data_IF_099932823532
#
_entry.id   IF_099932823532
#
_cell.length_a   1.000
_cell.length_b   1.000
_cell.length_c   1.000
_cell.angle_alpha   90.00
_cell.angle_beta   90.00
_cell.angle_gamma   90.00
#
_symmetry.space_group_name_H-M   'P 1'
#
loop_
_entity.id
_entity.type
_entity.pdbx_description
1 polymer ?
#
# COMPACT_ATOMS: atom_id res chain seq x y z
N UNK A 1 74.60 1.65 36.46
CA UNK A 1 74.70 2.97 36.08
C UNK A 1 73.86 2.64 34.19
N UNK A 2 72.47 3.50 34.73
CA UNK A 2 71.77 3.57 33.20
C UNK A 2 71.11 2.33 32.69
N UNK A 3 69.89 2.45 33.21
CA UNK A 3 68.29 2.87 33.30
C UNK A 3 68.00 1.98 31.83
N UNK A 4 66.61 1.45 31.86
CA UNK A 4 66.09 1.34 30.96
C UNK A 4 64.55 1.72 30.07
N UNK A 5 64.32 1.96 29.21
CA UNK A 5 63.30 2.73 28.23
C UNK A 5 61.65 2.26 29.16
N UNK A 6 61.52 3.33 29.21
CA UNK A 6 59.71 3.15 29.25
C UNK A 6 59.04 4.05 28.24
N UNK A 7 58.36 3.71 27.82
CA UNK A 7 57.09 4.46 27.03
C UNK A 7 56.70 3.86 25.96
N UNK A 8 55.99 3.58 25.16
CA UNK A 8 54.31 3.48 25.73
C UNK A 8 53.60 2.89 25.01
N UNK A 9 52.29 2.47 25.46
CA UNK A 9 51.06 1.85 24.99
C UNK A 9 49.86 2.78 23.82
N UNK A 10 49.95 2.38 22.97
CA UNK A 10 48.69 2.86 22.64
C UNK A 10 47.88 2.02 21.77
N UNK A 11 46.75 1.19 23.12
CA UNK A 11 45.81 0.76 22.05
C UNK A 11 44.27 1.53 21.63
N UNK A 12 44.41 1.48 20.22
CA UNK A 12 43.63 1.85 19.84
C UNK A 12 42.23 1.24 20.04
N UNK A 13 41.40 2.20 21.08
CA UNK A 13 40.28 1.64 21.68
C UNK A 13 39.14 2.20 20.32
N UNK A 14 38.69 0.95 19.50
CA UNK A 14 37.22 1.51 18.59
C UNK A 14 36.32 1.75 19.10
N UNK A 15 35.45 2.93 19.28
CA UNK A 15 34.88 3.14 19.89
C UNK A 15 33.56 2.63 18.80
N UNK A 16 32.70 1.55 19.06
CA UNK A 16 31.86 1.22 18.62
C UNK A 16 30.67 2.20 18.50
N UNK A 17 30.65 3.40 17.98
CA UNK A 17 29.51 4.36 18.01
C UNK A 17 27.76 3.80 17.81
N UNK A 18 27.50 3.15 19.09
CA UNK A 18 25.66 3.25 19.08
C UNK A 18 25.17 4.28 18.88
N UNK A 19 24.63 4.52 17.41
CA UNK A 19 23.70 5.43 17.10
C UNK A 19 22.55 5.17 17.87
N UNK A 20 21.67 5.94 19.10
CA UNK A 20 20.55 5.79 19.79
C UNK A 20 19.78 5.87 18.91
N UNK A 21 18.89 4.60 18.94
CA UNK A 21 17.96 4.82 18.14
C UNK A 21 17.07 6.10 18.20
N UNK A 22 16.49 6.63 16.83
CA UNK A 22 15.92 7.78 16.96
C UNK A 22 14.35 7.29 17.54
N UNK A 23 13.77 8.00 18.75
CA UNK A 23 12.60 7.17 19.16
C UNK A 23 11.21 7.41 18.02
N UNK A 24 10.58 5.86 18.23
CA UNK A 24 9.46 6.00 17.10
C UNK A 24 8.75 7.02 17.05
N UNK A 25 8.45 7.93 15.65
CA UNK A 25 7.91 8.87 15.70
C UNK A 25 6.42 8.79 16.58
N UNK A 26 5.87 9.61 16.94
CA UNK A 26 4.33 9.80 17.90
C UNK A 26 3.16 9.29 16.63
N UNK A 27 2.94 8.51 17.59
CA UNK A 27 1.43 7.82 16.41
C UNK A 27 0.24 8.38 16.26
N UNK A 28 0.36 9.34 16.70
CA UNK A 28 -0.47 10.72 16.78
C UNK A 28 -0.37 11.53 15.62
N UNK A 29 1.07 11.50 15.33
CA UNK A 29 1.15 13.03 14.33
C UNK A 29 0.83 12.77 12.80
N UNK A 30 0.24 13.40 12.55
CA UNK A 30 0.03 14.46 11.00
C UNK A 30 0.28 13.11 10.04
N UNK A 31 -1.28 13.06 9.47
CA UNK A 31 -1.53 12.31 8.31
C UNK A 31 -1.05 12.34 6.61
N UNK A 32 -0.12 13.49 6.77
CA UNK A 32 0.60 14.11 5.93
C UNK A 32 2.09 14.10 5.72
N UNK A 33 2.69 13.55 7.10
CA UNK A 33 4.06 13.52 6.86
C UNK A 33 4.88 12.45 5.81
N UNK A 34 6.01 12.39 4.86
CA UNK A 34 6.33 11.86 4.05
C UNK A 34 6.63 10.46 4.77
N UNK A 35 5.88 9.14 3.86
CA UNK A 35 6.87 7.97 3.97
C UNK A 35 8.11 7.72 3.82
N UNK A 36 9.03 7.48 5.01
CA UNK A 36 10.60 7.20 4.95
C UNK A 36 10.84 5.69 5.44
N UNK A 37 10.58 5.04 4.57
CA UNK A 37 11.16 3.37 4.58
C UNK A 37 12.11 3.31 5.63
N UNK A 38 11.84 2.58 7.02
CA UNK A 38 13.18 2.45 7.54
C UNK A 38 14.38 1.20 7.17
N UNK A 39 15.33 0.68 7.60
CA UNK A 39 16.52 -0.30 6.93
C UNK A 39 15.31 -1.71 6.98
N UNK A 40 14.77 -1.61 7.63
CA UNK A 40 13.82 -3.28 7.83
C UNK A 40 12.68 -3.42 7.12
N UNK A 41 12.13 -2.23 6.19
CA UNK A 41 10.89 -2.16 5.58
C UNK A 41 11.65 -2.77 4.33
N UNK A 42 11.29 -4.11 4.06
CA UNK A 42 11.86 -4.40 3.01
C UNK A 42 10.22 -5.27 2.13
N UNK A 43 10.72 -4.80 1.14
CA UNK A 43 8.92 -4.98 0.35
C UNK A 43 8.73 -6.36 -0.13
N UNK A 44 8.27 -7.12 0.20
CA UNK A 44 7.65 -8.42 0.23
C UNK A 44 7.70 -8.82 -1.78
N UNK A 45 7.32 -8.06 -2.62
CA UNK A 45 7.29 -8.32 -3.81
C UNK A 45 8.30 -7.11 -4.67
N UNK A 46 8.50 -7.37 -5.68
CA UNK A 46 9.36 -6.37 -6.66
C UNK A 46 8.15 -5.00 -7.04
N UNK A 47 8.39 -4.20 -7.00
CA UNK A 47 8.00 -3.15 -7.75
C UNK A 47 6.64 -3.62 -9.17
N UNK A 48 5.34 -3.50 -9.28
CA UNK A 48 5.19 -3.91 -10.24
C UNK A 48 5.13 -2.76 -11.96
N UNK A 49 5.61 -4.05 -12.71
CA UNK A 49 5.86 -2.86 -13.61
C UNK A 49 5.00 -1.43 -14.40
N UNK A 50 5.76 -0.83 -15.14
CA UNK A 50 5.30 0.41 -15.60
C UNK A 50 3.84 0.27 -16.39
N UNK A 51 2.68 0.78 -15.84
CA UNK A 51 1.37 0.48 -16.64
C UNK A 51 0.64 -0.44 -16.57
N UNK A 52 0.89 -1.11 -15.43
CA UNK A 52 0.31 -2.49 -14.67
C UNK A 52 -1.00 -2.11 -14.61
N UNK A 53 -1.95 -1.05 -14.50
CA UNK A 53 -3.18 -0.86 -14.31
C UNK A 53 -3.30 0.64 -15.42
N UNK A 54 -3.11 0.22 -16.55
CA UNK A 54 -3.20 1.30 -17.87
C UNK A 54 -4.23 0.07 -18.28
N UNK A 55 -5.22 0.95 -19.02
CA UNK A 55 -5.92 0.34 -20.19
C UNK A 55 -5.83 0.10 -21.30
N UNK A 56 -6.09 -1.64 -21.91
CA UNK A 56 -5.55 -1.76 -22.62
C UNK A 56 -6.55 -2.10 -23.95
N UNK A 57 -6.46 -1.37 -25.15
CA UNK A 57 -7.37 -0.72 -26.18
C UNK A 57 -7.85 -2.73 -26.65
N UNK A 58 -6.96 -3.43 -27.02
CA UNK A 58 -7.30 -4.85 -28.15
C UNK A 58 -7.83 -5.60 -27.39
N UNK A 59 -7.97 -5.92 -25.90
CA UNK A 59 -9.20 -7.40 -24.75
C UNK A 59 -10.40 -6.81 -24.94
N UNK A 60 -11.10 -8.02 -24.23
CA UNK A 60 -12.55 -7.60 -23.96
C UNK A 60 -12.43 -6.71 -22.04
N UNK A 61 -13.08 -6.08 -22.76
CA UNK A 61 -13.49 -4.75 -21.38
C UNK A 61 -14.94 -5.86 -20.45
N UNK A 62 -14.53 -5.53 -19.46
CA UNK A 62 -15.43 -5.68 -18.10
C UNK A 62 -16.25 -4.22 -18.50
N UNK A 63 -17.67 -4.66 -17.36
CA UNK A 63 -18.90 -3.50 -17.30
C UNK A 63 -18.49 -2.70 -15.71
N UNK A 64 -18.19 -1.63 -15.79
CA UNK A 64 -17.92 -1.38 -14.27
C UNK A 64 -19.42 -0.25 -13.63
N UNK A 65 -20.67 -0.74 -13.16
CA UNK A 65 -21.55 0.02 -12.98
C UNK A 65 -22.01 0.31 -11.69
N UNK A 66 -22.31 1.59 -11.15
CA UNK A 66 -22.48 1.81 -10.03
C UNK A 66 -24.71 1.43 -9.67
N UNK A 67 -24.20 0.66 -8.71
CA UNK A 67 -25.72 0.49 -8.47
C UNK A 67 -26.35 1.01 -6.98
N UNK A 68 -27.69 1.31 -7.00
CA UNK A 68 -28.07 1.74 -5.48
C UNK A 68 -29.26 0.68 -4.86
N UNK A 69 -29.24 0.70 -4.09
CA UNK A 69 -29.85 -0.64 -3.31
C UNK A 69 -30.12 0.41 -1.96
N UNK A 70 -31.59 -0.46 -1.06
CA UNK A 70 -31.97 -0.30 0.03
C UNK A 70 -31.52 -0.73 1.25
N UNK A 71 -30.67 -0.19 2.06
CA UNK A 71 -29.92 -0.60 3.35
C UNK A 71 -30.67 -0.48 4.39
N UNK A 72 -31.23 -1.81 4.79
CA UNK A 72 -32.17 -2.03 6.33
C UNK A 72 -31.43 -1.22 7.38
N UNK A 73 -29.75 -1.85 7.67
CA UNK A 73 -29.40 -1.29 8.49
C UNK A 73 -29.53 -0.31 9.02
N UNK A 74 -28.95 1.06 7.55
CA UNK A 74 -29.12 1.93 8.02
C UNK A 74 -29.64 3.03 7.70
N UNK A 75 -31.33 2.72 7.47
CA UNK A 75 -32.13 2.68 6.97
C UNK A 75 -32.47 3.62 5.84
N UNK A 76 -31.41 3.97 4.67
CA UNK A 76 -31.40 5.00 3.53
C UNK A 76 -30.72 4.29 2.24
N UNK A 77 -31.20 4.68 1.36
CA UNK A 77 -30.42 4.20 -0.05
C UNK A 77 -28.93 4.21 -0.19
N UNK A 78 -28.31 3.46 -0.60
CA UNK A 78 -26.94 3.18 -0.37
C UNK A 78 -26.32 3.04 -1.96
N UNK A 79 -25.23 3.03 -2.41
CA UNK A 79 -24.29 3.55 -2.90
C UNK A 79 -23.28 2.53 -3.74
N UNK A 80 -22.81 1.60 -4.56
CA UNK A 80 -21.97 0.74 -5.27
C UNK A 80 -21.46 0.50 -6.42
N UNK A 81 -20.09 0.47 -6.63
CA UNK A 81 -19.99 -0.11 -7.41
C UNK A 81 -19.50 -1.36 -7.92
N UNK A 82 -20.06 -1.90 -8.99
CA UNK A 82 -19.97 -3.51 -9.40
C UNK A 82 -19.17 -3.74 -10.49
N UNK A 83 -17.89 -4.12 -10.36
CA UNK A 83 -17.50 -4.62 -12.00
C UNK A 83 -18.26 -6.60 -12.05
N UNK A 84 -18.64 -6.43 -13.45
CA UNK A 84 -19.01 -7.15 -14.14
C UNK A 84 -17.61 -8.10 -15.20
N UNK A 85 -17.26 -9.40 -15.37
CA UNK A 85 -15.96 -9.27 -16.25
C UNK A 85 -16.57 -9.56 -17.95
N UNK A 86 -15.54 -9.34 -18.71
CA UNK A 86 -15.88 -10.07 -19.79
C UNK A 86 -17.14 -10.81 -20.12
N UNK A 87 -17.87 -10.50 -21.04
CA UNK A 87 -19.05 -11.82 -21.07
C UNK A 87 -19.40 -12.40 -19.89
N UNK A 88 -19.84 -11.50 -18.97
CA UNK A 88 -20.59 -11.67 -17.93
C UNK A 88 -22.25 -12.38 -18.31
N UNK A 89 -22.69 -12.94 -17.67
CA UNK A 89 -23.84 -13.78 -18.05
C UNK A 89 -24.55 -14.07 -17.07
N UNK A 90 -26.38 -13.32 -16.54
CA UNK A 90 -26.82 -13.70 -15.45
C UNK A 90 -26.82 -15.29 -15.54
N UNK A 91 -26.89 -16.34 -15.89
CA UNK A 91 -26.94 -17.59 -15.82
C UNK A 91 -26.10 -18.55 -15.29
N UNK A 92 -24.66 -17.61 -14.85
CA UNK A 92 -23.50 -18.08 -14.69
C UNK A 92 -23.09 -18.22 -13.09
N UNK A 93 -22.46 -18.71 -12.46
CA UNK A 93 -21.97 -17.92 -11.22
C UNK A 93 -20.49 -17.77 -11.28
N UNK A 94 -20.24 -17.06 -10.34
CA UNK A 94 -18.96 -15.66 -10.20
C UNK A 94 -18.32 -16.19 -8.97
N UNK A 95 -17.22 -16.01 -8.20
CA UNK A 95 -16.40 -15.59 -7.31
C UNK A 95 -16.51 -14.07 -7.02
N UNK A 96 -17.41 -13.81 -5.87
CA UNK A 96 -17.26 -12.69 -5.71
C UNK A 96 -16.16 -11.81 -4.70
N UNK A 97 -15.47 -10.83 -5.16
CA UNK A 97 -14.66 -10.11 -4.10
C UNK A 97 -15.13 -8.87 -3.99
N UNK A 98 -15.35 -8.29 -2.55
CA UNK A 98 -15.37 -7.28 -1.77
C UNK A 98 -14.88 -6.32 -1.70
N UNK A 99 -14.25 -5.40 -2.16
CA UNK A 99 -12.96 -4.20 -2.35
C UNK A 99 -13.95 -3.02 -1.63
N UNK A 100 -12.98 -2.33 -0.54
CA UNK A 100 -13.72 -2.02 0.57
C UNK A 100 -12.88 -0.73 0.36
N UNK A 101 -12.80 0.73 0.32
CA UNK A 101 -12.87 1.89 0.43
C UNK A 101 -11.71 2.35 1.79
N UNK A 102 -10.65 2.85 1.85
CA UNK A 102 -9.79 3.89 2.88
C UNK A 102 -10.91 4.63 3.77
N UNK A 103 -10.16 5.60 4.64
CA UNK A 103 -10.84 6.46 5.45
C UNK A 103 -10.71 7.52 4.59
N UNK A 104 -12.05 8.17 4.43
CA UNK A 104 -12.48 9.20 3.84
C UNK A 104 -12.95 9.19 2.08
N UNK A 105 -13.02 7.94 1.86
CA UNK A 105 -13.02 7.74 0.72
C UNK A 105 -14.94 6.84 0.34
N UNK A 106 -15.21 6.59 -0.78
CA UNK A 106 -16.25 6.02 -1.30
C UNK A 106 -16.44 5.33 -2.21
N UNK A 107 -17.50 5.14 -2.28
CA UNK A 107 -17.82 3.81 -3.46
C UNK A 107 -16.84 3.61 -4.95
N UNK A 108 -16.26 5.23 -5.11
CA UNK A 108 -15.84 5.23 -6.48
C UNK A 108 -14.03 5.28 -6.42
N UNK A 109 -13.53 5.33 -4.95
CA UNK A 109 -11.97 5.39 -4.51
C UNK A 109 -11.19 4.65 -5.33
N UNK A 110 -11.73 3.46 -5.59
CA UNK A 110 -11.16 2.49 -6.48
C UNK A 110 -10.97 2.56 -7.65
N UNK A 111 -12.26 3.06 -8.43
CA UNK A 111 -12.40 3.77 -9.88
C UNK A 111 -11.21 4.73 -10.05
N UNK A 112 -11.33 5.86 -9.42
CA UNK A 112 -10.39 7.33 -9.18
C UNK A 112 -9.08 7.26 -9.03
N UNK A 113 -8.61 6.26 -8.46
CA UNK A 113 -7.16 5.96 -7.74
C UNK A 113 -6.45 4.66 -8.12
N UNK A 114 -7.34 3.51 -8.42
CA UNK A 114 -6.55 2.42 -9.06
C UNK A 114 -6.57 2.47 -10.07
N UNK A 115 -7.92 2.67 -10.95
CA UNK A 115 -8.33 2.31 -12.12
C UNK A 115 -8.54 0.93 -12.16
N UNK A 116 -9.70 0.33 -11.13
CA UNK A 116 -9.72 -1.09 -10.96
C UNK A 116 -10.67 -1.77 -12.05
N UNK A 117 -11.15 -1.34 -12.81
CA UNK A 117 -11.92 -1.93 -14.55
C UNK A 117 -10.31 -2.08 -14.99
N UNK A 118 -9.38 -1.49 -14.99
CA UNK A 118 -8.05 -2.24 -16.12
C UNK A 118 -7.32 -3.23 -15.39
N UNK A 119 -7.43 -2.51 -13.77
CA UNK A 119 -6.61 -4.24 -13.33
C UNK A 119 -7.42 -5.38 -13.93
N UNK A 120 -8.59 -5.43 -13.76
CA UNK A 120 -9.49 -6.20 -13.49
C UNK A 120 -9.90 -7.06 -14.96
N UNK A 121 -9.81 -6.52 -16.07
CA UNK A 121 -10.10 -6.69 -17.33
C UNK A 121 -8.55 -7.77 -17.85
#
# INVERSE_FOLDING_TARGET
MKSPFVSMLLGSLVAVNLGTAQPAPDPKSDLNRPIVLGPDDKPAFNAPPAGFNAEKQDIPHGKLETIEYDSKSVGTKRKMQVYTPPDYSPGKKYPVLWLLHGIGGDETEWQRFAKVDALMD
#
